data_IF_722548388202
#
_entry.id   IF_722548388202
#
_cell.length_a   1.000
_cell.length_b   1.000
_cell.length_c   1.000
_cell.angle_alpha   90.00
_cell.angle_beta   90.00
_cell.angle_gamma   90.00
#
_symmetry.space_group_name_H-M   'P 1'
#
loop_
_entity.id
_entity.type
_entity.pdbx_description
1 polymer ?
#
# COMPACT_ATOMS: atom_id res chain seq x y z
N UNK A 1 -23.25 -51.20 -17.19
CA UNK A 1 -22.87 -50.18 -17.56
C UNK A 1 -21.51 -50.06 -16.86
N UNK A 2 -20.42 -50.55 -16.67
CA UNK A 2 -19.54 -50.28 -16.26
C UNK A 2 -18.76 -49.63 -16.60
N UNK A 3 -18.19 -48.28 -15.46
CA UNK A 3 -17.88 -47.21 -15.76
C UNK A 3 -15.67 -47.40 -15.51
N UNK A 4 -15.37 -46.95 -16.52
CA UNK A 4 -13.99 -47.16 -16.76
C UNK A 4 -13.34 -46.65 -15.79
N UNK A 5 -12.35 -46.76 -14.77
CA UNK A 5 -11.08 -46.20 -13.89
C UNK A 5 -10.86 -44.98 -14.83
N UNK A 6 -10.88 -44.76 -16.10
CA UNK A 6 -9.71 -43.38 -16.48
C UNK A 6 -10.54 -42.32 -16.44
N UNK A 7 -11.97 -42.07 -16.25
CA UNK A 7 -12.88 -40.89 -16.72
C UNK A 7 -13.25 -40.94 -14.78
N UNK A 8 -12.84 -41.52 -13.87
CA UNK A 8 -12.73 -41.33 -13.07
C UNK A 8 -11.84 -40.70 -12.23
N UNK A 9 -10.26 -40.71 -12.83
CA UNK A 9 -9.48 -40.09 -12.65
C UNK A 9 -9.11 -38.78 -13.47
N UNK A 10 -9.92 -38.21 -14.82
CA UNK A 10 -9.97 -37.52 -15.34
C UNK A 10 -10.87 -36.76 -14.80
N UNK A 11 -11.81 -36.43 -14.06
CA UNK A 11 -12.71 -36.07 -13.32
C UNK A 11 -12.16 -35.57 -11.78
N UNK A 12 -11.04 -35.85 -11.20
CA UNK A 12 -10.35 -36.02 -9.81
C UNK A 12 -9.18 -35.08 -10.39
N UNK A 13 -8.48 -34.69 -11.97
CA UNK A 13 -7.93 -34.20 -12.12
C UNK A 13 -8.33 -32.42 -12.53
N UNK A 14 -9.54 -32.45 -12.81
CA UNK A 14 -10.10 -31.26 -13.51
C UNK A 14 -11.43 -30.54 -12.16
N UNK A 15 -10.99 -31.47 -10.70
CA UNK A 15 -11.41 -30.88 -9.56
C UNK A 15 -10.19 -29.68 -8.69
N UNK A 16 -8.96 -29.82 -9.44
CA UNK A 16 -7.81 -29.15 -8.51
C UNK A 16 -7.28 -28.28 -9.07
N UNK A 17 -8.03 -27.44 -9.96
CA UNK A 17 -7.96 -25.85 -10.49
C UNK A 17 -8.92 -25.11 -10.19
N UNK A 18 -8.87 -24.80 -9.11
CA UNK A 18 -9.87 -23.54 -8.55
C UNK A 18 -8.62 -22.94 -8.46
N UNK A 19 -8.74 -21.84 -9.72
CA UNK A 19 -7.81 -20.96 -10.02
C UNK A 19 -8.09 -19.73 -8.77
N UNK A 20 -7.43 -19.66 -7.50
CA UNK A 20 -8.10 -18.24 -6.73
C UNK A 20 -7.81 -17.33 -6.91
N UNK A 21 -8.13 -17.09 -7.74
CA UNK A 21 -8.08 -15.10 -8.44
C UNK A 21 -7.81 -14.35 -7.04
N UNK A 22 -6.40 -14.13 -6.42
CA UNK A 22 -6.59 -13.73 -5.43
C UNK A 22 -6.65 -12.04 -5.71
N UNK A 23 -7.81 -11.46 -5.90
CA UNK A 23 -7.61 -10.36 -6.15
C UNK A 23 -7.33 -9.13 -4.92
N UNK A 24 -6.35 -8.64 -5.52
CA UNK A 24 -5.90 -7.36 -4.55
C UNK A 24 -6.94 -6.49 -4.23
N UNK A 25 -6.52 -5.93 -3.14
CA UNK A 25 -7.79 -5.03 -1.52
C UNK A 25 -7.66 -3.99 -2.44
N UNK A 26 -6.15 -3.70 -2.66
CA UNK A 26 -5.32 -2.21 -2.78
C UNK A 26 -4.22 -2.11 -3.79
N UNK A 27 -4.31 -1.21 -3.95
CA UNK A 27 -3.60 -0.93 -5.93
C UNK A 27 -2.79 0.40 -5.17
N UNK A 28 -1.10 0.58 -6.05
CA UNK A 28 -0.59 1.79 -5.74
C UNK A 28 -1.04 2.77 -7.09
N UNK A 29 -0.82 3.58 -7.19
CA UNK A 29 -1.66 5.00 -7.77
C UNK A 29 -1.35 4.21 -9.79
N UNK A 30 -0.49 3.44 -10.02
CA UNK A 30 -0.55 3.15 -11.07
C UNK A 30 -1.05 2.01 -11.65
N UNK A 31 -2.23 1.54 -11.14
CA UNK A 31 -3.01 0.49 -11.17
C UNK A 31 -2.26 -1.31 -10.43
N UNK A 32 -0.70 -0.96 -10.10
CA UNK A 32 -0.40 -2.39 -9.82
C UNK A 32 -0.98 -2.82 -8.59
N UNK A 33 -1.41 -4.36 -8.41
CA UNK A 33 -1.64 -4.78 -7.25
C UNK A 33 -0.80 -4.90 -6.21
N UNK A 34 -1.50 -4.18 -4.90
CA UNK A 34 -0.43 -4.58 -3.96
C UNK A 34 -1.32 -5.17 -2.47
N UNK A 35 -0.07 -5.82 -2.08
CA UNK A 35 -0.55 -7.58 -1.31
C UNK A 35 0.26 -7.78 -0.37
N UNK A 36 -0.21 -6.70 0.86
CA UNK A 36 0.04 -6.54 2.07
C UNK A 36 -1.01 -7.10 3.05
N UNK A 37 -1.43 -7.87 3.62
CA UNK A 37 -2.02 -8.04 4.76
C UNK A 37 -2.38 -6.98 5.75
N UNK A 38 -1.64 -5.65 6.09
CA UNK A 38 -1.57 -4.95 6.89
C UNK A 38 -2.55 -3.78 6.26
N UNK A 39 -2.31 -3.50 5.03
CA UNK A 39 -3.37 -3.17 4.28
C UNK A 39 -4.93 -3.27 3.76
N UNK A 40 -5.58 -2.16 4.55
CA UNK A 40 -6.99 -2.95 3.96
C UNK A 40 -7.73 -1.44 3.92
N UNK A 41 -8.75 -1.69 3.18
CA UNK A 41 -9.83 -0.84 2.95
C UNK A 41 -10.40 -0.39 4.15
N UNK A 42 -10.16 1.21 4.14
CA UNK A 42 -10.65 2.14 5.22
C UNK A 42 -12.65 1.80 5.09
N UNK A 43 -13.43 1.78 6.25
CA UNK A 43 -15.15 1.45 6.61
C UNK A 43 -15.80 2.24 5.39
N UNK A 44 -15.41 3.73 4.88
CA UNK A 44 -16.07 4.82 4.25
C UNK A 44 -15.59 5.26 2.96
N UNK A 45 -14.19 4.86 2.86
CA UNK A 45 -13.64 5.38 1.86
C UNK A 45 -13.16 3.68 0.60
N UNK A 46 -12.69 4.55 -0.19
CA UNK A 46 -11.75 3.24 -1.36
C UNK A 46 -10.56 3.36 -0.65
N UNK A 47 -9.66 4.16 0.14
CA UNK A 47 -8.31 4.50 1.07
C UNK A 47 -8.09 3.29 1.48
N UNK A 48 -7.06 2.79 1.11
CA UNK A 48 -6.36 1.69 1.96
C UNK A 48 -5.33 2.06 2.96
N UNK A 49 -5.28 1.89 4.35
CA UNK A 49 -4.36 2.68 5.36
C UNK A 49 -4.22 0.84 6.22
N UNK A 50 -2.62 0.97 6.56
CA UNK A 50 -2.15 -0.20 7.20
C UNK A 50 -3.14 -0.08 8.48
N UNK A 51 -4.06 -1.14 8.65
CA UNK A 51 -5.25 -1.51 9.67
C UNK A 51 -4.88 -2.69 9.69
N UNK A 52 -4.34 -3.47 9.59
CA UNK A 52 -3.77 -4.82 9.98
C UNK A 52 -3.25 -5.15 10.88
N UNK A 53 -2.02 -4.55 11.07
CA UNK A 53 -1.05 -4.37 12.45
C UNK A 53 -1.34 -4.74 14.03
N UNK A 54 -0.64 -5.47 14.77
CA UNK A 54 -0.90 -5.65 16.16
C UNK A 54 -0.71 -4.41 16.81
N UNK A 55 -0.19 -4.06 16.98
CA UNK A 55 -0.07 -2.78 17.63
C UNK A 55 -1.19 -1.58 17.69
N UNK A 56 -1.79 -0.92 18.63
CA UNK A 56 -3.12 -0.51 18.30
C UNK A 56 -2.68 1.11 18.34
N UNK A 57 -3.20 2.18 17.37
CA UNK A 57 -2.75 3.67 17.41
C UNK A 57 -2.82 3.47 18.92
N UNK A 58 -1.67 4.92 18.95
CA UNK A 58 -1.53 5.10 20.11
C UNK A 58 -0.30 4.47 21.15
N UNK A 59 -0.10 3.19 20.68
CA UNK A 59 0.57 2.41 21.33
C UNK A 59 2.11 2.30 21.15
N UNK A 60 2.88 2.17 21.86
CA UNK A 60 4.16 1.88 22.16
C UNK A 60 4.73 1.73 21.22
N UNK A 61 5.98 2.26 20.42
CA UNK A 61 6.86 2.04 19.69
C UNK A 61 7.68 0.97 19.50
N UNK A 62 8.12 0.43 20.53
CA UNK A 62 8.52 -0.96 21.12
C UNK A 62 7.39 -1.75 20.93
N UNK A 63 6.34 -1.65 20.21
CA UNK A 63 5.64 -2.99 19.99
C UNK A 63 5.38 -3.31 18.25
N UNK A 64 6.61 -2.18 17.58
CA UNK A 64 6.03 -2.19 16.44
C UNK A 64 5.17 -1.16 15.64
N UNK A 65 5.17 -0.90 14.46
CA UNK A 65 4.64 0.15 13.62
C UNK A 65 2.70 -0.05 14.40
N UNK A 66 2.26 0.89 14.55
CA UNK A 66 0.88 1.10 15.09
C UNK A 66 -0.04 0.73 13.78
N UNK A 67 -1.19 0.33 13.91
CA UNK A 67 -2.22 0.59 13.04
C UNK A 67 -2.47 2.09 13.00
N UNK A 68 -2.88 2.15 11.45
CA UNK A 68 -3.51 3.47 11.01
C UNK A 68 -4.81 3.93 11.68
N UNK A 69 -5.26 5.16 11.44
CA UNK A 69 -6.97 5.73 11.78
C UNK A 69 -7.24 6.34 10.55
N UNK A 70 -8.10 6.09 9.50
CA UNK A 70 -8.26 6.29 8.94
C UNK A 70 -9.22 7.59 8.71
N UNK A 71 -8.60 8.78 8.27
CA UNK A 71 -9.04 9.67 8.36
C UNK A 71 -10.10 10.43 7.36
N UNK A 72 -10.89 11.54 7.49
CA UNK A 72 -12.22 11.29 6.76
C UNK A 72 -11.84 12.08 5.09
N UNK A 73 -10.54 13.34 4.94
CA UNK A 73 -10.13 13.55 4.10
C UNK A 73 -9.50 12.38 2.81
N UNK A 74 -9.52 11.30 3.55
CA UNK A 74 -8.22 10.38 2.57
C UNK A 74 -6.96 9.88 2.58
N UNK A 75 -6.32 10.54 4.40
CA UNK A 75 -5.38 10.38 4.70
C UNK A 75 -4.91 8.81 5.72
N UNK A 76 -3.91 8.54 5.60
CA UNK A 76 -3.91 7.48 6.81
C UNK A 76 -3.24 8.33 7.84
N UNK A 77 -3.48 8.20 9.74
CA UNK A 77 -2.78 8.96 10.17
C UNK A 77 -2.01 8.09 11.08
N UNK A 78 -1.00 7.84 11.38
CA UNK A 78 -0.13 6.94 12.14
C UNK A 78 0.39 7.43 13.37
N UNK A 79 -0.38 7.25 14.70
CA UNK A 79 -0.37 7.35 15.83
C UNK A 79 0.47 6.48 16.41
N UNK A 80 2.00 6.68 16.99
CA UNK A 80 2.66 5.90 18.26
C UNK A 80 2.86 6.87 19.18
N UNK A 81 3.39 6.04 20.62
CA UNK A 81 3.48 6.89 21.53
C UNK A 81 5.38 6.34 21.63
N UNK A 82 6.05 7.50 21.76
CA UNK A 82 7.42 6.94 21.75
C UNK A 82 7.82 8.04 23.41
N UNK A 83 8.70 7.36 24.24
CA UNK A 83 9.14 8.11 25.64
C UNK A 83 7.61 9.09 25.84
N UNK A 84 6.41 8.12 26.29
CA UNK A 84 5.22 8.56 26.57
C UNK A 84 4.64 10.32 26.08
N UNK A 85 5.25 10.41 24.66
CA UNK A 85 4.74 11.60 23.85
C UNK A 85 4.09 10.64 22.26
N UNK A 86 3.09 11.35 22.15
CA UNK A 86 2.37 11.12 21.11
C UNK A 86 3.14 11.67 19.61
N UNK A 87 3.67 10.89 18.94
CA UNK A 87 3.80 10.97 17.32
C UNK A 87 3.13 10.82 16.74
N UNK A 88 2.89 11.87 16.06
CA UNK A 88 1.71 11.57 14.67
C UNK A 88 2.32 11.62 13.23
N UNK A 89 1.60 11.08 12.69
CA UNK A 89 2.59 11.13 11.09
C UNK A 89 1.17 10.83 10.01
N UNK A 90 1.34 11.54 9.05
CA UNK A 90 0.15 11.36 8.24
C UNK A 90 0.55 10.50 6.80
N UNK A 91 -0.02 9.83 5.78
CA UNK A 91 0.50 9.14 4.72
C UNK A 91 -0.92 9.26 3.76
N UNK A 92 -0.61 9.36 2.55
CA UNK A 92 -1.41 9.18 1.39
C UNK A 92 -0.79 7.81 0.95
N UNK A 93 -1.65 6.49 1.31
CA UNK A 93 -1.36 5.42 0.85
C UNK A 93 -1.73 4.09 -0.50
N UNK A 94 -2.28 3.87 -0.03
CA UNK A 94 -2.75 3.01 -1.24
C UNK A 94 -4.66 3.16 -1.49
N UNK A 95 -4.97 2.66 -2.76
CA UNK A 95 -6.89 2.96 -2.99
C UNK A 95 -7.25 1.53 -3.41
N UNK A 96 -7.99 1.01 -3.03
CA UNK A 96 -9.02 -0.15 -3.30
C UNK A 96 -9.56 0.12 -5.27
N UNK A 97 -9.95 1.17 -5.60
CA UNK A 97 -9.64 1.29 -6.73
C UNK A 97 -8.64 1.61 -7.47
N UNK A 98 -8.39 0.57 -8.44
CA UNK A 98 -7.04 0.05 -9.30
C UNK A 98 -7.67 1.43 -10.49
N UNK A 99 -8.18 1.97 -10.12
CA UNK A 99 -7.83 3.13 -11.38
C UNK A 99 -7.38 4.38 -10.85
N UNK A 100 -7.58 4.32 -9.20
CA UNK A 100 -7.09 5.70 -8.96
C UNK A 100 -8.39 6.85 -9.05
N UNK A 101 -9.49 6.81 -9.25
CA UNK A 101 -10.28 7.83 -9.22
C UNK A 101 -10.38 8.92 -8.09
N UNK A 102 -10.31 10.07 -8.77
CA UNK A 102 -9.75 11.13 -7.91
C UNK A 102 -10.77 11.15 -6.78
N UNK A 103 -12.25 11.09 -6.95
CA UNK A 103 -13.29 11.48 -6.14
C UNK A 103 -13.35 10.14 -4.99
N UNK A 104 -12.86 8.97 -5.00
CA UNK A 104 -12.79 7.92 -4.52
C UNK A 104 -10.99 7.26 -3.79
N UNK A 105 -10.60 7.78 -3.75
CA UNK A 105 -8.81 8.03 -4.11
C UNK A 105 -8.20 9.38 -3.88
N UNK A 106 -7.07 9.51 -2.34
CA UNK A 106 -6.42 10.84 -2.60
C UNK A 106 -5.72 10.40 -3.47
N UNK A 107 -5.69 11.97 -4.55
CA UNK A 107 -4.82 11.35 -5.83
C UNK A 107 -3.82 13.10 -5.63
N UNK A 108 -2.94 13.34 -4.40
CA UNK A 108 -2.36 13.91 -4.30
C UNK A 108 -0.64 13.46 -4.02
N UNK A 109 0.61 13.98 -4.38
CA UNK A 109 1.65 13.60 -4.27
C UNK A 109 2.51 12.43 -5.17
N UNK A 110 1.53 12.36 -6.00
CA UNK A 110 1.17 11.46 -7.01
C UNK A 110 3.05 11.06 -7.95
N UNK A 111 3.97 12.76 -7.75
CA UNK A 111 4.92 12.52 -7.91
C UNK A 111 6.09 13.32 -7.44
N UNK A 112 7.82 12.74 -7.52
CA UNK A 112 8.63 13.05 -6.69
C UNK A 112 9.10 12.47 -6.31
N UNK A 113 10.39 12.76 -5.50
CA UNK A 113 11.57 11.64 -4.72
C UNK A 113 11.03 11.44 -3.10
N UNK A 114 9.61 11.52 -2.89
CA UNK A 114 9.26 11.40 -1.67
C UNK A 114 8.52 9.86 -1.40
N UNK A 115 8.44 9.37 -2.56
CA UNK A 115 7.38 8.03 -2.52
C UNK A 115 8.54 6.90 -1.67
N UNK A 116 8.26 6.67 -1.15
CA UNK A 116 9.16 5.40 -0.15
C UNK A 116 9.34 3.88 -0.54
N UNK A 117 10.11 3.33 -0.59
CA UNK A 117 10.27 1.79 -1.38
C UNK A 117 8.65 1.45 -1.34
N UNK A 118 8.05 1.51 -0.93
CA UNK A 118 6.47 0.66 -0.46
C UNK A 118 5.60 1.35 -1.35
N UNK A 119 5.92 1.94 -1.66
CA UNK A 119 4.73 3.24 -2.52
C UNK A 119 3.96 4.46 -1.90
N UNK A 120 4.58 4.35 -0.14
CA UNK A 120 3.70 5.51 0.07
C UNK A 120 4.07 6.82 0.31
N UNK A 121 3.65 7.49 0.91
CA UNK A 121 4.18 9.04 0.43
C UNK A 121 3.40 9.64 1.92
N UNK A 122 4.86 10.37 2.62
CA UNK A 122 4.40 11.11 3.51
C UNK A 122 3.60 12.54 3.07
N UNK A 123 2.98 12.82 3.82
CA UNK A 123 1.94 14.55 3.94
C UNK A 123 2.14 14.97 5.27
N UNK A 124 2.39 16.49 4.73
CA UNK A 124 2.63 16.87 6.62
C UNK A 124 1.62 18.25 6.78
N UNK A 125 1.66 18.14 7.38
CA UNK A 125 0.13 19.42 7.87
C UNK A 125 1.10 20.40 8.01
N UNK A 126 0.50 21.91 7.69
CA UNK A 126 1.17 22.86 7.44
C UNK A 126 0.91 23.73 9.23
N UNK A 127 -0.42 23.22 9.90
CA UNK A 127 -0.86 23.74 10.95
C UNK A 127 -0.40 22.55 12.13
N UNK A 128 0.06 21.56 11.63
CA UNK A 128 0.62 20.22 12.70
C UNK A 128 -0.79 19.68 12.95
N UNK A 129 -1.87 19.73 12.59
CA UNK A 129 -3.11 19.09 13.11
C UNK A 129 -3.36 18.23 11.88
N UNK A 130 -4.65 17.08 12.46
CA UNK A 130 -5.24 16.14 11.82
C UNK A 130 -6.22 16.49 10.35
N UNK A 131 -6.21 17.94 11.19
CA UNK A 131 -7.80 18.58 10.18
C UNK A 131 -7.19 19.48 9.11
N UNK A 132 -5.40 19.60 9.04
CA UNK A 132 -5.10 20.85 8.44
C UNK A 132 -5.74 20.93 7.33
N UNK A 133 -5.71 22.28 6.65
CA UNK A 133 -6.71 22.77 5.32
C UNK A 133 -5.65 22.82 4.32
N UNK A 134 -4.12 22.83 4.64
CA UNK A 134 -3.06 22.45 3.66
C UNK A 134 -1.94 21.47 4.20
N UNK A 135 -1.38 20.84 3.46
CA UNK A 135 -0.66 20.26 3.86
C UNK A 135 0.72 20.12 2.03
N UNK A 136 1.59 19.16 3.06
CA UNK A 136 3.17 19.32 2.03
C UNK A 136 3.46 17.73 1.55
N UNK A 137 3.16 17.65 0.67
CA UNK A 137 4.04 16.20 0.01
C UNK A 137 5.44 16.22 0.67
N UNK A 138 5.72 14.66 1.27
CA UNK A 138 7.51 14.59 2.09
C UNK A 138 6.91 15.02 3.45
N UNK A 139 8.44 15.18 3.91
CA UNK A 139 7.92 15.47 6.08
C UNK A 139 8.36 16.48 6.12
N UNK A 140 8.76 17.51 5.56
CA UNK A 140 8.87 19.36 5.73
C UNK A 140 7.71 20.25 5.71
N UNK A 141 7.59 21.14 6.35
CA UNK A 141 6.35 21.97 6.30
C UNK A 141 7.18 23.06 5.02
N UNK A 142 8.08 22.78 4.55
CA UNK A 142 8.42 24.13 3.32
C UNK A 142 8.01 24.75 2.73
N UNK A 143 6.87 24.22 2.30
CA UNK A 143 5.79 24.43 1.03
C UNK A 143 4.53 25.28 1.31
N UNK A 144 4.09 25.02 3.01
CA UNK A 144 3.41 25.99 3.42
C UNK A 144 2.90 26.81 2.94
N UNK A 145 4.18 28.08 2.88
CA UNK A 145 3.63 29.22 2.39
C UNK A 145 3.96 29.94 0.49
N UNK A 146 4.41 28.42 0.13
CA UNK A 146 4.33 28.54 -1.24
C UNK A 146 3.07 28.28 -2.19
N UNK A 147 2.86 28.36 -3.10
CA UNK A 147 1.97 28.47 -4.49
C UNK A 147 1.63 26.73 -4.45
N UNK A 148 2.41 26.01 -4.28
CA UNK A 148 2.27 24.41 -4.36
C UNK A 148 1.80 23.60 -3.29
N UNK A 149 1.58 24.05 -2.11
CA UNK A 149 1.13 23.53 -0.88
C UNK A 149 -0.21 22.73 -1.28
N UNK A 150 -0.56 21.76 -0.79
CA UNK A 150 -2.12 21.23 -1.26
C UNK A 150 -3.01 21.72 -0.39
N UNK A 151 -3.88 21.81 -1.00
CA UNK A 151 -5.30 22.29 -0.11
C UNK A 151 -6.53 20.84 -0.42
N UNK A 152 -6.61 20.12 1.05
CA UNK A 152 -7.10 18.80 1.03
C UNK A 152 -8.67 19.45 1.87
N UNK A 153 -9.65 19.07 0.90
CA UNK A 153 -11.33 19.20 2.13
C UNK A 153 -11.03 18.06 3.34
N UNK A 154 -11.85 18.34 3.86
CA UNK A 154 -11.81 17.77 5.13
C UNK A 154 -12.62 16.13 4.99
N UNK A 155 -12.87 16.06 3.88
CA UNK A 155 -14.02 14.93 3.70
C UNK A 155 -13.65 14.69 1.88
N UNK A 156 -12.83 13.40 1.70
CA UNK A 156 -12.34 13.06 0.37
C UNK A 156 -13.74 13.26 -0.44
N UNK A 157 -13.49 13.57 -2.01
CA UNK A 157 -14.15 13.91 -2.99
C UNK A 157 -15.06 15.46 -2.73
N UNK A 158 -14.98 15.70 -1.26
CA UNK A 158 -15.63 17.20 -1.23
C UNK A 158 -14.81 18.68 -2.06
N UNK A 159 -15.34 19.42 -2.31
CA UNK A 159 -14.54 20.62 -2.39
C UNK A 159 -14.11 21.11 -1.40
N UNK A 160 -13.17 21.17 -1.14
CA UNK A 160 -12.10 22.70 -0.32
C UNK A 160 -12.98 23.88 -0.20
N UNK A 161 -13.83 23.74 1.15
CA UNK A 161 -14.58 25.29 1.34
C UNK A 161 -13.61 26.16 1.09
N UNK A 162 -14.15 27.05 0.17
CA UNK A 162 -13.62 27.96 -0.08
C UNK A 162 -14.01 29.15 0.89
N UNK A 163 -13.68 29.65 2.16
CA UNK A 163 -13.90 30.52 3.34
C UNK A 163 -13.37 32.18 1.94
N UNK A 164 -14.00 32.09 1.66
CA UNK A 164 -14.48 33.92 1.42
C UNK A 164 -14.50 34.49 2.22
N UNK A 165 -13.62 34.83 2.86
CA UNK A 165 -13.43 36.35 3.71
C UNK A 165 -13.83 37.26 3.19
N UNK A 166 -15.33 37.14 3.44
CA UNK A 166 -16.52 38.44 3.06
C UNK A 166 -16.01 39.21 4.42
N UNK A 167 -15.38 40.77 3.88
CA UNK A 167 -15.14 41.63 4.79
C UNK A 167 -16.32 41.99 5.27
N UNK A 168 -16.73 42.13 6.63
CA UNK A 168 -17.90 42.84 7.49
C UNK A 168 -18.55 44.44 6.90
N UNK A 169 -19.61 44.16 6.00
CA UNK A 169 -20.23 45.59 5.89
C UNK A 169 -21.68 45.51 5.95
N UNK A 170 -22.48 46.05 7.44
CA UNK A 170 -23.70 45.61 7.38
C UNK A 170 -24.75 46.70 6.50
N UNK A 171 -25.80 46.63 6.41
CA UNK A 171 -26.91 45.95 6.00
C UNK A 171 -27.64 46.91 5.06
N UNK A 172 -28.49 46.37 3.64
CA UNK A 172 -29.66 46.70 3.73
C UNK A 172 -30.95 45.34 3.29
N UNK A 173 -31.75 45.89 3.63
CA UNK A 173 -32.75 44.67 3.61
C UNK A 173 -33.89 45.48 2.44
N UNK A 174 -33.94 44.38 1.66
CA UNK A 174 -34.93 44.22 0.24
C UNK A 174 -35.53 42.82 0.57
N UNK A 175 -36.94 42.54 1.30
CA UNK A 175 -37.20 41.41 0.71
C UNK A 175 -38.51 41.18 -0.28
N UNK A 176 -37.73 40.21 -1.36
CA UNK A 176 -39.07 40.48 -2.16
C UNK A 176 -39.65 39.07 -2.95
N UNK A 177 -40.73 38.71 -2.30
CA UNK A 177 -42.01 37.48 -2.47
C UNK A 177 -41.96 37.56 -3.87
N UNK A 178 -42.43 36.17 -4.03
CA UNK A 178 -42.46 35.61 -5.02
C UNK A 178 -43.32 34.47 -4.88
N UNK A 179 -44.87 34.54 -4.63
CA UNK A 179 -45.54 33.45 -4.80
C UNK A 179 -46.17 33.03 -6.31
N UNK A 180 -46.21 31.79 -6.27
CA UNK A 180 -47.31 31.42 -7.22
C UNK A 180 -46.76 29.80 -7.75
N UNK A 181 -47.81 29.10 -6.93
CA UNK A 181 -48.75 27.80 -7.08
C UNK A 181 -48.54 26.98 -8.49
N UNK A 182 -48.07 25.86 -8.52
CA UNK A 182 -48.22 24.50 -9.67
C UNK A 182 -48.10 23.43 -9.31
N UNK A 183 -48.76 22.23 -8.53
CA UNK A 183 -48.65 21.25 -8.37
C UNK A 183 -49.69 20.40 -9.88
N UNK A 184 -49.43 18.55 -9.45
CA UNK A 184 -48.68 17.86 -10.07
C UNK A 184 -49.18 17.33 -11.40
N UNK A 185 -47.94 16.81 -12.26
CA UNK A 185 -48.91 15.83 -12.85
C UNK A 185 -47.91 14.43 -13.12
N UNK A 186 -48.12 13.68 -13.02
CA UNK A 186 -47.86 12.01 -12.80
C UNK A 186 -48.02 11.61 -13.94
N UNK A 187 -46.45 11.38 -14.66
CA UNK A 187 -46.96 9.44 -15.60
C UNK A 187 -46.06 9.15 -15.45
N UNK A 188 -46.49 7.89 -15.02
CA UNK A 188 -46.05 6.66 -14.84
C UNK A 188 -45.87 6.21 -16.00
N UNK A 189 -44.56 5.56 -16.71
CA UNK A 189 -44.32 4.70 -17.87
C UNK A 189 -43.80 3.11 -17.47
N UNK A 190 -45.11 2.30 -17.26
CA UNK A 190 -44.32 1.05 -17.21
C UNK A 190 -44.09 0.78 -18.69
N UNK A 191 -42.93 -0.26 -18.80
CA UNK A 191 -42.85 -0.94 -20.29
C UNK A 191 -42.13 -2.14 -19.54
N UNK A 192 -42.53 -3.27 -18.92
CA UNK A 192 -41.63 -5.05 -19.60
C UNK A 192 -40.49 -5.09 -19.49
N UNK A 193 -39.87 -6.34 -18.96
CA UNK A 193 -39.02 -6.35 -18.93
C UNK A 193 -38.23 -7.72 -20.69
N UNK A 194 -37.35 -7.52 -21.59
CA UNK A 194 -37.07 -7.69 -22.41
C UNK A 194 -36.60 -9.27 -21.55
N UNK A 195 -36.69 -10.02 -22.57
CA UNK A 195 -35.63 -11.83 -22.20
C UNK A 195 -34.71 -12.07 -22.61
N UNK A 196 -33.60 -13.14 -22.15
CA UNK A 196 -31.92 -12.81 -22.57
C UNK A 196 -32.00 -13.55 -23.81
N UNK A 197 -31.14 -12.68 -24.32
CA UNK A 197 -30.20 -13.39 -26.07
C UNK A 197 -29.12 -14.20 -25.60
N UNK A 198 -28.99 -14.86 -26.36
CA UNK A 198 -27.58 -16.21 -26.52
C UNK A 198 -26.40 -15.72 -26.18
N UNK A 199 -25.35 -16.70 -25.50
CA UNK A 199 -24.18 -15.68 -25.29
C UNK A 199 -23.31 -15.82 -26.32
N UNK A 200 -22.18 -14.60 -26.86
CA UNK A 200 -20.93 -14.68 -27.03
C UNK A 200 -20.35 -14.28 -26.10
N UNK A 201 -19.13 -15.19 -26.01
CA UNK A 201 -18.27 -14.83 -24.96
C UNK A 201 -16.99 -13.44 -25.56
N UNK A 202 -16.92 -13.02 -24.86
CA UNK A 202 -16.22 -11.58 -24.35
C UNK A 202 -15.11 -12.00 -25.67
N UNK A 203 -14.21 -11.02 -26.30
CA UNK A 203 -13.13 -11.34 -26.95
C UNK A 203 -11.78 -11.36 -25.77
N UNK A 204 -11.90 -10.97 -24.73
CA UNK A 204 -11.17 -11.62 -23.47
C UNK A 204 -10.83 -13.03 -23.21
N UNK A 205 -12.05 -13.55 -23.54
CA UNK A 205 -11.58 -15.30 -23.30
C UNK A 205 -11.23 -15.41 -24.38
N UNK A 206 -10.98 -15.14 -25.49
CA UNK A 206 -10.12 -16.00 -26.32
C UNK A 206 -8.93 -15.40 -26.27
N UNK A 207 -8.38 -14.78 -26.11
CA UNK A 207 -6.84 -14.10 -25.87
C UNK A 207 -6.10 -15.18 -25.29
N UNK A 208 -6.84 -15.60 -24.02
CA UNK A 208 -6.34 -16.04 -22.72
C UNK A 208 -5.97 -17.66 -23.05
N UNK A 209 -6.82 -18.07 -24.04
CA UNK A 209 -6.46 -19.62 -23.98
C UNK A 209 -4.81 -19.83 -24.87
N UNK A 210 -4.36 -18.58 -25.67
CA UNK A 210 -3.17 -18.60 -26.86
C UNK A 210 -2.27 -19.12 -26.28
N UNK A 211 -2.09 -18.27 -24.69
CA UNK A 211 -0.55 -18.19 -24.49
C UNK A 211 -0.38 -19.09 -23.22
N UNK A 212 -0.84 -20.04 -22.63
CA UNK A 212 -0.77 -20.91 -21.72
C UNK A 212 -0.34 -22.21 -22.61
N UNK A 213 -0.55 -22.76 -23.26
CA UNK A 213 -0.29 -23.87 -24.22
C UNK A 213 1.53 -23.49 -24.59
N UNK A 214 1.84 -22.67 -25.21
CA UNK A 214 3.00 -21.90 -25.22
C UNK A 214 4.17 -22.67 -23.96
N UNK A 215 3.80 -21.78 -22.74
CA UNK A 215 4.65 -21.93 -21.64
C UNK A 215 4.40 -23.28 -21.14
N UNK A 216 3.46 -23.75 -21.19
CA UNK A 216 3.54 -24.91 -20.46
C UNK A 216 4.14 -26.42 -21.33
N UNK A 217 4.38 -26.23 -22.65
CA UNK A 217 5.34 -26.81 -23.55
C UNK A 217 6.51 -26.79 -23.21
N UNK A 218 6.93 -25.78 -22.95
CA UNK A 218 8.55 -25.32 -23.00
C UNK A 218 8.78 -25.98 -21.57
N UNK A 219 7.60 -25.83 -20.46
CA UNK A 219 8.59 -26.26 -19.17
C UNK A 219 8.33 -27.44 -18.75
N UNK A 220 7.50 -28.52 -19.89
CA UNK A 220 7.24 -30.18 -19.63
C UNK A 220 8.82 -30.39 -20.43
N UNK A 221 8.93 -29.74 -21.91
CA UNK A 221 10.27 -30.51 -22.29
C UNK A 221 11.70 -30.43 -21.54
N UNK A 222 12.26 -29.09 -20.89
CA UNK A 222 12.85 -28.71 -19.82
C UNK A 222 12.82 -29.87 -18.40
N UNK A 223 12.00 -30.15 -18.12
CA UNK A 223 11.49 -31.19 -16.72
C UNK A 223 11.63 -32.62 -17.33
N UNK A 224 11.23 -32.96 -18.73
CA UNK A 224 11.42 -34.23 -19.08
C UNK A 224 12.99 -34.27 -19.65
N UNK A 225 13.82 -33.82 -19.98
CA UNK A 225 15.03 -33.60 -20.75
C UNK A 225 15.95 -33.55 -19.37
N UNK A 226 15.49 -33.13 -17.99
CA UNK A 226 16.59 -33.24 -16.88
C UNK A 226 16.36 -34.53 -15.99
N UNK A 227 15.22 -34.91 -16.25
CA UNK A 227 14.77 -36.60 -15.46
C UNK A 227 15.38 -37.53 -16.90
N UNK A 228 15.04 -37.52 -17.70
CA UNK A 228 15.82 -38.26 -18.54
C UNK A 228 17.51 -38.50 -18.75
N UNK A 229 17.95 -36.89 -18.35
CA UNK A 229 19.69 -37.23 -17.94
C UNK A 229 20.05 -37.89 -16.92
N UNK A 230 19.17 -37.71 -15.94
CA UNK A 230 19.42 -37.66 -14.72
C UNK A 230 19.49 -39.53 -14.28
N UNK A 231 18.26 -40.36 -14.78
CA UNK A 231 17.70 -41.71 -15.40
C UNK A 231 19.19 -42.26 -15.93
N UNK A 232 19.32 -42.21 -16.90
CA UNK A 232 21.00 -42.11 -17.72
C UNK A 232 21.85 -42.22 -16.83
N UNK A 233 22.25 -41.63 -15.95
CA UNK A 233 23.25 -41.36 -15.06
C UNK A 233 23.15 -42.62 -13.68
N UNK A 234 22.11 -43.10 -13.44
CA UNK A 234 21.83 -43.93 -12.43
C UNK A 234 22.22 -45.84 -12.67
N UNK A 235 22.42 -45.63 -13.95
CA UNK A 235 22.59 -47.01 -14.61
C UNK A 235 24.41 -47.49 -14.44
N UNK A 236 25.11 -46.71 -13.75
CA UNK A 236 25.90 -46.79 -13.91
C UNK A 236 27.22 -46.77 -12.52
N UNK A 237 26.25 -46.79 -11.74
CA UNK A 237 26.49 -46.88 -10.13
C UNK A 237 26.76 -48.10 -9.68
N UNK A 238 27.94 -48.69 -9.40
CA UNK A 238 28.69 -50.19 -8.68
C UNK A 238 28.40 -49.85 -7.29
N UNK A 239 27.76 -50.47 -6.48
CA UNK A 239 27.24 -50.66 -4.93
C UNK A 239 28.91 -50.83 -4.26
N UNK A 240 29.18 -49.42 -3.89
CA UNK A 240 30.30 -49.43 -2.59
C UNK A 240 30.27 -49.85 -1.48
N UNK A 241 31.01 -51.20 -0.68
CA UNK A 241 30.63 -51.28 0.83
C UNK A 241 31.46 -50.53 1.90
N UNK A 242 30.47 -50.65 2.56
CA UNK A 242 30.96 -49.86 3.77
C UNK A 242 31.91 -50.54 4.76
N UNK A 243 33.13 -49.94 4.86
CA UNK A 243 33.65 -50.57 6.54
C UNK A 243 33.43 -49.43 7.38
N UNK A 244 32.84 -49.90 8.55
CA UNK A 244 32.73 -49.36 9.53
C UNK A 244 34.18 -49.21 10.84
N UNK A 245 33.63 -48.23 11.48
CA UNK A 245 34.60 -47.52 12.97
C UNK A 245 33.93 -46.63 13.79
N UNK A 246 34.28 -47.82 14.78
CA UNK A 246 33.61 -47.96 16.10
C UNK A 246 33.98 -46.92 17.03
N UNK A 247 32.77 -46.19 17.71
CA UNK A 247 33.09 -44.90 18.63
C UNK A 247 33.81 -45.14 19.99
N UNK A 248 34.49 -43.79 20.08
CA UNK A 248 35.46 -43.21 21.21
C UNK A 248 35.18 -42.08 21.41
N UNK A 249 34.30 -41.71 22.22
CA UNK A 249 34.42 -40.54 23.57
C UNK A 249 34.71 -39.25 22.89
N UNK A 250 34.19 -38.17 23.66
CA UNK A 250 33.88 -36.53 22.59
C UNK A 250 34.98 -35.93 23.74
N UNK A 251 35.96 -35.33 22.25
CA UNK A 251 36.95 -34.09 23.40
C UNK A 251 35.85 -33.06 22.92
N UNK A 252 36.33 -32.33 23.65
CA UNK A 252 35.95 -30.15 23.67
C UNK A 252 36.15 -29.81 22.83
N UNK A 253 35.72 -29.13 21.70
CA UNK A 253 36.29 -28.12 20.57
C UNK A 253 35.85 -26.98 21.01
N UNK A 254 36.85 -25.98 21.82
CA UNK A 254 36.77 -24.53 21.71
C UNK A 254 36.25 -24.14 20.57
N UNK A 255 35.11 -23.34 20.75
CA UNK A 255 34.66 -22.23 19.78
C UNK A 255 35.67 -21.34 19.41
N UNK A 256 36.58 -21.10 18.10
CA UNK A 256 37.20 -19.82 17.78
C UNK A 256 36.06 -19.56 16.54
N UNK A 257 35.26 -18.38 17.01
CA UNK A 257 35.07 -17.28 15.91
C UNK A 257 35.70 -16.42 15.55
N UNK A 258 36.51 -16.45 14.86
CA UNK A 258 37.22 -15.46 14.01
C UNK A 258 35.84 -15.34 12.36
N UNK A 259 35.25 -14.62 12.44
CA UNK A 259 34.61 -13.66 11.15
C UNK A 259 35.05 -12.51 11.39
N UNK A 260 36.47 -12.09 11.01
CA UNK A 260 36.97 -10.64 10.59
C UNK A 260 35.71 -10.21 9.54
N UNK A 261 35.36 -9.21 9.62
CA UNK A 261 34.53 -8.54 8.85
C UNK A 261 35.45 -7.26 8.65
N UNK A 262 34.99 -6.81 7.01
CA UNK A 262 36.01 -5.88 6.04
C UNK A 262 35.87 -4.90 6.79
N UNK A 263 36.56 -4.07 7.52
CA UNK A 263 36.54 -2.62 7.57
C UNK A 263 36.79 -1.27 6.16
N UNK A 264 35.34 -0.83 6.15
CA UNK A 264 35.38 0.05 5.56
C UNK A 264 36.02 1.40 5.69
N UNK A 265 36.99 1.93 5.12
CA UNK A 265 38.12 2.99 5.43
C UNK A 265 36.57 4.59 5.84
N UNK A 266 36.17 4.40 6.71
CA UNK A 266 35.42 5.81 7.04
C UNK A 266 36.84 6.98 7.64
N UNK A 267 36.20 8.46 6.23
CA UNK A 267 37.11 9.29 6.42
C UNK A 267 37.36 10.43 7.88
N UNK A 268 38.14 10.29 7.96
CA UNK A 268 38.38 11.38 8.96
C UNK A 268 37.61 12.88 8.83
N UNK A 269 36.96 12.70 9.42
CA UNK A 269 36.59 14.21 10.37
C UNK A 269 37.49 15.24 11.12
N UNK A 270 37.89 15.90 10.74
CA UNK A 270 38.70 16.48 11.43
C UNK A 270 37.97 17.53 12.31
N UNK A 271 38.31 17.66 13.36
CA UNK A 271 37.74 18.92 14.30
C UNK A 271 37.62 19.87 14.11
N UNK A 272 36.22 20.78 13.79
CA UNK A 272 36.34 22.14 13.46
C UNK A 272 36.13 22.68 14.79
N UNK A 273 36.64 24.12 15.07
CA UNK A 273 37.33 24.83 15.87
C UNK A 273 35.95 25.46 16.49
N UNK A 274 36.11 25.69 17.78
CA UNK A 274 35.77 26.68 19.11
C UNK A 274 35.79 28.00 18.83
N UNK A 275 34.67 28.54 18.01
CA UNK A 275 34.82 30.41 18.14
C UNK A 275 34.04 31.00 19.32
N UNK A 276 35.11 30.92 20.37
CA UNK A 276 34.36 31.63 21.47
C UNK A 276 34.02 33.24 20.52
N UNK A 277 33.08 33.84 21.26
CA UNK A 277 32.15 35.34 21.10
C UNK A 277 32.40 35.97 22.19
N UNK A 278 33.13 37.26 22.23
CA UNK A 278 32.86 37.93 23.16
C UNK A 278 31.73 38.46 23.87
N UNK A 279 31.82 38.60 25.08
CA UNK A 279 30.67 39.18 26.08
C UNK A 279 30.37 40.46 25.51
N UNK A 280 28.80 40.62 25.53
CA UNK A 280 28.13 42.59 25.30
C UNK A 280 28.41 42.89 26.55
N UNK A 281 28.45 43.86 27.27
CA UNK A 281 28.32 44.31 28.85
C UNK A 281 26.86 44.90 28.62
N UNK A 282 26.10 44.28 30.16
CA UNK A 282 25.02 44.84 30.60
C UNK A 282 25.09 46.66 30.70
N UNK A 283 24.09 47.64 29.58
CA UNK A 283 23.65 48.69 30.29
C UNK A 283 22.40 48.62 31.52
N UNK A 284 23.19 49.15 32.06
CA UNK A 284 21.61 49.62 33.40
C UNK A 284 21.55 51.34 33.01
N UNK A 285 20.32 51.60 33.39
CA UNK A 285 19.54 52.84 33.60
C UNK A 285 18.98 53.32 32.52
N UNK A 286 17.73 53.74 32.64
CA UNK A 286 16.76 54.29 33.53
C UNK A 286 15.46 54.28 32.94
#
# INVERSE_FOLDING_TARGET
MKSSPAVLLLSLLLARTRDVLVSADCYFPNGTAFNNPDHRKCPNSAVCCALGRSNPPGGDVSNGPANDECLPNGLCENNVMQDGQPIRTWWRDFCSDRNWNQSTCLSICMTGSFVDVYGNIRVTPCDGTRTSEKWCCGETTDCCDKPYALVLAQTLGASPSTISSTISGHPTSTSITNSATGDPSSTATTNTPDSPSSGNLSVGAKAGIGVGVAVTGLVLLTVGFIWAKKSRSRRNAVPYESHGVEPGIPAYTEYKHNAELPVTPGELYTNEEVHELPDKPVERLT
#
